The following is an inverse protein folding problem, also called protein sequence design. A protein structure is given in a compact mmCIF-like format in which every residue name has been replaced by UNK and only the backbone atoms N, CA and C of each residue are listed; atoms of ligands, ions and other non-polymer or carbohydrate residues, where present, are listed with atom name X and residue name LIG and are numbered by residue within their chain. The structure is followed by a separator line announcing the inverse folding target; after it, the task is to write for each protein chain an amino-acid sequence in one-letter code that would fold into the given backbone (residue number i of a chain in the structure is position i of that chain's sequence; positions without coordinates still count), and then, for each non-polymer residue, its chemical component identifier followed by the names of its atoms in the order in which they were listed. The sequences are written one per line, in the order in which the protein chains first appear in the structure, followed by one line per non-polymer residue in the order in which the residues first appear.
data_IF_007086355088
#
_entry.id   IF_007086355088
#
_cell.length_a   1.000
_cell.length_b   1.000
_cell.length_c   1.000
_cell.angle_alpha   90.00
_cell.angle_beta   90.00
_cell.angle_gamma   90.00
#
_symmetry.space_group_name_H-M   'P 1'
#
loop_
_entity.id
_entity.type
_entity.pdbx_description
1 polymer ?
#
# COMPACT_ATOMS: atom_id res chain seq x y z
N UNK A 1 -19.64 1.72 4.71
CA UNK A 1 -18.30 1.89 4.46
C UNK A 1 -17.51 3.16 5.89
N UNK A 2 -16.61 1.68 6.34
CA UNK A 2 -16.31 2.68 7.49
C UNK A 2 -15.05 3.30 6.88
N UNK A 3 -15.07 5.14 6.90
CA UNK A 3 -14.22 5.59 5.80
C UNK A 3 -12.51 5.78 7.03
N UNK A 4 -12.03 5.15 6.50
CA UNK A 4 -10.98 5.10 7.50
C UNK A 4 -9.61 6.08 6.90
N UNK A 5 -9.67 6.99 7.76
CA UNK A 5 -8.87 8.00 7.83
C UNK A 5 -7.29 7.97 8.38
N UNK A 6 -6.09 7.73 7.58
CA UNK A 6 -5.12 7.51 7.92
C UNK A 6 -4.57 8.57 9.04
N UNK A 7 -5.20 9.96 8.76
CA UNK A 7 -4.73 10.80 9.93
C UNK A 7 -5.33 11.12 11.45
N UNK A 8 -6.10 9.98 11.35
CA UNK A 8 -6.83 9.85 13.08
C UNK A 8 -6.55 8.43 13.56
N UNK A 9 -5.66 7.79 12.97
CA UNK A 9 -5.51 6.55 13.82
C UNK A 9 -4.28 7.25 15.38
N UNK A 10 -4.54 6.28 16.17
CA UNK A 10 -4.27 6.69 17.72
C UNK A 10 -3.32 5.63 17.67
N UNK A 11 -3.10 3.99 17.74
CA UNK A 11 -2.58 3.36 18.05
C UNK A 11 -1.43 3.27 17.45
N UNK A 12 -0.30 2.65 18.58
CA UNK A 12 1.28 2.86 18.09
C UNK A 12 1.33 1.79 17.03
N UNK A 13 0.92 0.86 16.82
CA UNK A 13 1.19 -0.57 16.29
C UNK A 13 0.66 0.08 14.32
N UNK A 14 -0.37 0.59 14.72
CA UNK A 14 -1.03 1.36 13.17
C UNK A 14 0.27 2.17 12.32
N UNK A 15 0.49 3.14 13.65
CA UNK A 15 1.58 3.98 13.52
C UNK A 15 2.85 3.48 13.10
N UNK A 16 3.27 2.65 13.15
CA UNK A 16 4.38 2.08 12.79
C UNK A 16 4.20 1.48 11.53
N UNK A 17 3.00 1.20 11.40
CA UNK A 17 2.79 0.20 9.66
C UNK A 17 2.53 1.34 8.61
N UNK A 18 1.99 2.38 9.18
CA UNK A 18 1.44 3.54 8.52
C UNK A 18 3.09 4.14 7.49
N UNK A 19 3.96 4.44 8.94
CA UNK A 19 5.74 4.84 8.72
C UNK A 19 6.23 3.58 7.78
N UNK A 20 5.92 2.16 7.65
CA UNK A 20 6.80 1.13 7.46
C UNK A 20 6.06 1.34 5.60
N UNK A 21 4.61 1.41 5.68
CA UNK A 21 3.63 1.76 4.05
C UNK A 21 4.56 3.01 3.52
N UNK A 22 4.87 4.14 4.08
CA UNK A 22 5.57 5.58 3.42
C UNK A 22 6.88 5.01 2.93
N UNK A 23 7.73 4.16 3.98
CA UNK A 23 8.90 3.69 3.07
C UNK A 23 8.99 2.96 2.06
N UNK A 24 8.03 1.63 1.54
CA UNK A 24 7.59 1.15 1.02
C UNK A 24 7.24 1.89 -0.45
N UNK A 25 6.14 2.87 -0.10
CA UNK A 25 5.72 3.92 -1.39
C UNK A 25 6.87 4.69 -1.66
N UNK A 26 7.50 5.00 -1.39
CA UNK A 26 8.43 6.15 -1.99
C UNK A 26 10.01 4.86 -2.03
N UNK A 27 10.03 3.43 -2.13
CA UNK A 27 11.09 2.38 -2.86
C UNK A 27 10.23 2.65 -3.99
N UNK A 28 9.01 2.76 -3.82
CA UNK A 28 7.96 2.55 -5.60
C UNK A 28 8.12 3.27 -6.62
N UNK A 29 7.74 4.23 -6.35
CA UNK A 29 7.25 5.81 -6.81
C UNK A 29 9.20 6.03 -7.63
N UNK A 30 9.42 5.79 -8.79
CA UNK A 30 10.96 5.78 -9.15
C UNK A 30 10.64 6.92 -9.64
N UNK A 31 9.78 7.57 -10.15
CA UNK A 31 9.48 8.93 -10.65
C UNK A 31 9.51 10.06 -9.79
N UNK A 32 9.40 9.89 -8.42
CA UNK A 32 9.06 10.73 -7.28
C UNK A 32 7.81 11.85 -7.56
N UNK A 33 6.71 11.65 -8.02
CA UNK A 33 5.84 12.14 -8.69
C UNK A 33 4.75 12.33 -7.50
N UNK A 34 5.10 11.44 -6.51
CA UNK A 34 4.14 10.94 -5.32
C UNK A 34 2.97 9.95 -5.33
N UNK A 35 2.92 9.30 -6.72
CA UNK A 35 1.94 8.17 -7.34
C UNK A 35 2.84 6.83 -7.75
N UNK A 36 2.01 6.14 -6.95
CA UNK A 36 2.32 5.01 -7.70
C UNK A 36 1.24 4.18 -9.57
N UNK A 37 2.15 4.55 -10.41
CA UNK A 37 1.55 3.87 -11.76
C UNK A 37 1.09 3.03 -12.27
N UNK A 38 0.83 2.48 -12.92
CA UNK A 38 0.56 0.94 -13.39
C UNK A 38 2.04 0.29 -14.02
N UNK A 39 3.10 1.13 -14.35
CA UNK A 39 4.07 0.87 -14.87
C UNK A 39 4.91 1.07 -13.51
N UNK A 40 4.86 1.35 -12.35
CA UNK A 40 5.53 1.11 -10.97
C UNK A 40 5.28 0.18 -10.14
N UNK A 41 3.83 -0.36 -10.28
CA UNK A 41 3.35 -1.26 -9.27
C UNK A 41 4.35 -2.70 -10.06
N UNK A 42 4.72 -3.18 -11.39
CA UNK A 42 5.51 -4.54 -10.80
C UNK A 42 6.77 -4.26 -10.08
N UNK A 43 7.55 -3.05 -10.07
CA UNK A 43 8.37 -2.77 -9.40
C UNK A 43 8.14 -2.78 -8.18
N UNK A 44 7.34 -1.82 -7.52
CA UNK A 44 6.72 -2.71 -6.09
C UNK A 44 6.37 -3.84 -5.72
N UNK A 45 6.19 -4.72 -6.62
CA UNK A 45 5.93 -5.80 -6.45
C UNK A 45 7.01 -7.02 -5.93
N UNK A 46 7.89 -6.37 -7.09
CA UNK A 46 9.34 -7.24 -7.16
C UNK A 46 10.45 -6.78 -6.24
N UNK A 47 10.28 -5.40 -5.52
CA UNK A 47 10.91 -5.41 -4.23
C UNK A 47 10.45 -5.75 -3.15
N UNK A 48 8.94 -5.92 -3.19
CA UNK A 48 8.20 -6.32 -2.02
C UNK A 48 8.74 -7.94 -1.94
N UNK A 49 9.03 -8.92 -2.96
CA UNK A 49 9.14 -9.98 -3.46
C UNK A 49 10.45 -10.66 -2.78
N UNK A 50 11.82 -9.64 -3.15
CA UNK A 50 13.02 -9.57 -2.62
C UNK A 50 13.51 -9.45 -1.35
N UNK A 51 12.51 -8.67 -0.64
CA UNK A 51 12.79 -8.77 1.02
C UNK A 51 12.41 -10.15 1.25
N UNK A 52 11.47 -10.95 1.02
CA UNK A 52 11.18 -12.63 1.51
C UNK A 52 11.61 -13.37 0.25
N UNK A 53 12.65 -13.63 -0.87
CA UNK A 53 12.81 -14.75 -0.94
C UNK A 53 13.92 -13.97 -2.44
N UNK A 54 15.24 -14.83 -2.49
CA UNK A 54 16.21 -14.42 -3.04
C UNK A 54 15.60 -14.73 -4.85
N UNK A 55 14.59 -15.73 -5.29
CA UNK A 55 14.01 -15.79 -6.13
C UNK A 55 13.76 -14.61 -7.26
N UNK A 56 14.15 -14.71 -8.22
CA UNK A 56 13.22 -14.01 -9.79
C UNK A 56 11.68 -14.30 -9.32
N UNK A 57 11.18 -12.32 -9.45
CA UNK A 57 9.66 -12.70 -9.31
C UNK A 57 9.32 -11.41 -10.22
N UNK A 58 8.46 -11.81 -11.43
CA UNK A 58 7.99 -11.06 -12.32
C UNK A 58 6.30 -11.23 -11.86
N UNK A 59 5.90 -9.81 -11.46
CA UNK A 59 4.41 -10.22 -11.37
C UNK A 59 3.55 -9.91 -12.72
N UNK A 60 2.80 -10.71 -12.62
CA UNK A 60 1.39 -10.60 -14.28
C UNK A 60 0.87 -9.45 -14.41
N UNK A 61 0.03 -9.52 -15.40
CA UNK A 61 -0.58 -8.02 -15.74
C UNK A 61 -1.97 -8.49 -14.51
N UNK A 62 -2.24 -9.37 -14.33
CA UNK A 62 -3.68 -9.72 -13.82
C UNK A 62 -3.40 -9.80 -11.59
N UNK A 63 -2.57 -9.80 -11.81
CA UNK A 63 -1.77 -9.42 -10.23
C UNK A 63 -1.82 -8.07 -10.16
N UNK A 64 -1.00 -7.07 -11.23
CA UNK A 64 -1.04 -5.49 -10.90
C UNK A 64 -2.67 -4.96 -11.14
N UNK A 65 -3.33 -5.53 -12.41
CA UNK A 65 -4.72 -5.32 -12.39
C UNK A 65 -5.68 -5.54 -11.26
N UNK A 66 -5.17 -6.52 -10.62
CA UNK A 66 -5.43 -7.08 -9.06
C UNK A 66 -5.62 -5.83 -8.22
N UNK A 67 -3.91 -6.00 -7.79
CA UNK A 67 -3.78 -5.08 -6.91
C UNK A 67 -4.23 -3.39 -7.12
N UNK A 68 -3.99 -2.94 -8.58
CA UNK A 68 -4.58 -1.59 -8.63
C UNK A 68 -6.26 -1.54 -8.24
N UNK A 69 -7.30 -2.45 -8.67
CA UNK A 69 -8.35 -2.50 -8.44
C UNK A 69 -8.63 -2.36 -7.74
N UNK A 70 -7.53 -2.52 -6.17
CA UNK A 70 -8.23 -2.56 -4.98
C UNK A 70 -7.30 -1.95 -3.82
N UNK A 71 -6.12 -1.14 -4.39
CA UNK A 71 -6.05 0.45 -4.26
C UNK A 71 -6.28 2.18 -4.85
N UNK A 72 -6.38 1.95 -6.07
CA UNK A 72 -7.15 2.83 -6.84
C UNK A 72 -8.59 3.02 -6.04
N UNK A 73 -8.72 3.76 -5.10
CA UNK A 73 -9.87 4.37 -4.70
C UNK A 73 -10.93 5.20 -5.41
N UNK A 74 -10.23 6.07 -6.24
CA UNK A 74 -10.36 7.49 -6.89
C UNK A 74 -10.59 6.58 -8.46
N UNK A 75 -10.22 6.04 -8.82
CA UNK A 75 -10.06 5.20 -10.22
C UNK A 75 -9.03 6.05 -11.44
N UNK A 76 -8.07 6.94 -10.10
CA UNK A 76 -7.27 7.76 -11.30
C UNK A 76 -6.29 7.07 -12.03
N UNK A 77 -6.63 5.49 -12.10
CA UNK A 77 -4.98 4.96 -12.72
C UNK A 77 -3.86 5.23 -12.16
N UNK A 78 -3.13 5.53 -10.75
CA UNK A 78 -3.02 5.24 -10.06
C UNK A 78 -2.79 5.48 -8.05
N UNK A 79 -1.96 5.10 -7.97
CA UNK A 79 -2.08 5.40 -6.30
C UNK A 79 -1.32 6.24 -5.64
N UNK A 80 -2.37 7.09 -4.80
CA UNK A 80 -1.68 8.05 -4.15
C UNK A 80 -0.93 7.32 -2.75
N UNK A 81 0.07 8.09 -1.92
CA UNK A 81 0.13 7.45 -0.44
C UNK A 81 -0.84 7.00 0.53
N UNK A 82 -2.25 8.26 0.21
CA UNK A 82 -2.91 8.22 1.12
C UNK A 82 -4.26 7.18 0.80
N UNK A 83 -4.32 6.48 -0.16
CA UNK A 83 -5.34 5.30 -0.68
C UNK A 83 -4.35 4.12 -0.22
N UNK A 84 -2.96 4.08 -0.38
CA UNK A 84 -2.34 2.65 0.37
C UNK A 84 -1.94 2.71 1.71
N UNK A 85 -2.20 3.90 2.17
CA UNK A 85 -1.96 4.31 3.61
C UNK A 85 -3.81 3.33 4.24
N UNK A 86 -4.66 4.17 3.23
CA UNK A 86 -6.56 3.31 3.85
C UNK A 86 -6.23 1.56 3.17
N UNK A 87 -5.23 1.45 2.41
CA UNK A 87 -5.43 -0.57 2.42
C UNK A 87 -4.64 -0.80 2.83
N UNK A 88 -3.67 -0.66 3.73
CA UNK A 88 -2.87 -0.90 4.95
C UNK A 88 -3.49 -0.84 6.25
N UNK A 89 -4.50 0.33 6.44
CA UNK A 89 -5.76 0.48 7.50
C UNK A 89 -6.30 -0.55 7.38
N UNK A 90 -7.55 -1.18 6.55
CA UNK A 90 -8.18 -1.66 6.09
C UNK A 90 -7.41 -2.91 6.34
N UNK A 91 -6.44 -3.56 5.92
CA UNK A 91 -6.13 -4.90 6.46
C UNK A 91 -5.33 -5.19 8.03
N UNK A 92 -5.15 -4.15 8.62
CA UNK A 92 -4.98 -4.41 9.79
C UNK A 92 -6.05 -4.50 10.93
N UNK A 93 -7.30 -3.62 10.51
CA UNK A 93 -8.78 -3.80 10.59
C UNK A 93 -9.39 -5.33 10.12
N UNK A 94 -9.46 -5.56 9.02
CA UNK A 94 -9.32 -6.92 8.88
C UNK A 94 -8.92 -8.71 9.93
N UNK A 95 -7.75 -8.10 10.22
CA UNK A 95 -7.08 -8.76 11.28
C UNK A 95 -7.22 -8.64 12.87
N UNK A 96 -8.15 -7.57 12.96
CA UNK A 96 -8.58 -7.43 14.26
C UNK A 96 -7.72 -6.29 15.03
N UNK A 97 -7.06 -6.19 14.45
CA UNK A 97 -6.27 -4.18 15.24
C UNK A 97 -6.98 -3.59 15.10
N UNK A 98 -7.47 -2.77 16.57
CA UNK A 98 -7.87 -1.36 16.51
C UNK A 98 -7.19 -0.51 16.20
N UNK A 99 -7.76 0.70 15.48
CA UNK A 99 -7.07 1.78 15.06
C UNK A 99 -7.79 3.36 16.06
N UNK A 100 -8.26 2.97 16.63
CA UNK A 100 -8.74 4.05 17.68
C UNK A 100 -8.59 4.53 19.08
N UNK A 101 -7.63 3.30 19.67
CA UNK A 101 -6.92 2.82 20.47
C UNK A 101 -7.88 3.38 21.58
N UNK A 102 -9.16 2.61 21.27
CA UNK A 102 -10.33 2.31 22.80
C UNK A 102 -9.72 1.42 23.82
#
# INVERSE_FOLDING_TARGET
MNNIDPNNVQTQQAKARLKAARSIFELADINKDGYITYDEVPKLLIETHKLISDEKYEPTKEEIDSWMNMTDLNKDKKVNIHEFQVLILKALQAQGIDLDGQ
#
